data_IF_910067301994
#
_entry.id   IF_910067301994
#
_cell.length_a   1.000
_cell.length_b   1.000
_cell.length_c   1.000
_cell.angle_alpha   90.00
_cell.angle_beta   90.00
_cell.angle_gamma   90.00
#
_symmetry.space_group_name_H-M   'P 1'
#
loop_
_entity.id
_entity.type
_entity.pdbx_description
1 polymer ?
#
# COMPACT_ATOMS: atom_id res chain seq x y z
N UNK A 1 -14.51 83.37 72.98
CA UNK A 1 -15.61 84.31 73.52
C UNK A 1 -16.66 84.24 72.90
N UNK A 2 -18.06 83.47 73.11
CA UNK A 2 -19.25 83.57 72.48
C UNK A 2 -20.50 83.53 73.71
N UNK A 3 -20.34 84.68 74.62
CA UNK A 3 -21.89 84.65 75.73
C UNK A 3 -22.95 84.78 74.45
N UNK A 4 -23.29 83.05 74.47
CA UNK A 4 -24.88 82.98 74.34
C UNK A 4 -25.77 83.62 74.99
N UNK A 5 -26.60 84.68 74.86
CA UNK A 5 -27.89 85.01 75.77
C UNK A 5 -29.09 83.43 75.78
N UNK A 6 -29.37 83.63 76.98
CA UNK A 6 -29.99 82.13 76.57
C UNK A 6 -31.55 82.91 76.96
N UNK A 7 -32.84 81.81 76.39
CA UNK A 7 -34.19 82.69 76.63
C UNK A 7 -34.51 82.69 78.09
N UNK A 8 -33.50 82.77 79.24
CA UNK A 8 -33.96 82.95 80.75
C UNK A 8 -33.11 84.49 80.97
N UNK A 9 -32.01 84.53 80.41
CA UNK A 9 -31.27 86.25 80.28
C UNK A 9 -32.40 87.19 79.54
N UNK A 10 -33.26 86.64 78.63
CA UNK A 10 -34.00 87.56 77.93
C UNK A 10 -35.17 88.01 78.57
N UNK A 11 -35.68 87.04 78.78
CA UNK A 11 -37.41 87.18 80.04
C UNK A 11 -36.62 88.00 80.97
N UNK A 12 -35.50 87.63 81.81
CA UNK A 12 -34.87 87.95 83.19
C UNK A 12 -34.42 89.76 82.89
N UNK A 13 -34.54 90.32 81.75
CA UNK A 13 -34.26 91.62 81.50
C UNK A 13 -34.60 92.58 81.82
N UNK A 14 -34.34 93.63 82.31
CA UNK A 14 -34.95 94.66 82.92
C UNK A 14 -34.44 95.80 81.84
N UNK A 15 -34.94 97.04 81.80
CA UNK A 15 -34.87 98.07 80.99
C UNK A 15 -34.92 99.70 81.95
N UNK A 16 -33.33 100.35 82.44
CA UNK A 16 -33.58 101.94 82.83
C UNK A 16 -35.03 102.40 81.94
N UNK A 17 -35.75 103.11 83.27
CA UNK A 17 -36.63 104.41 83.02
C UNK A 17 -36.28 105.35 82.34
N UNK A 18 -36.17 106.00 81.21
CA UNK A 18 -35.93 107.56 80.94
C UNK A 18 -36.28 108.76 81.73
N UNK A 19 -36.15 109.69 81.51
CA UNK A 19 -36.19 110.01 82.99
C UNK A 19 -37.55 111.76 82.47
N UNK A 20 -37.33 111.63 80.83
CA UNK A 20 -38.22 112.80 80.38
C UNK A 20 -39.53 111.92 79.79
N UNK A 21 -40.62 112.16 79.83
CA UNK A 21 -41.81 112.17 79.48
C UNK A 21 -42.34 110.59 77.97
N UNK A 22 -41.48 109.96 77.50
CA UNK A 22 -41.12 109.30 76.49
C UNK A 22 -40.55 107.94 76.41
N UNK A 23 -41.14 106.63 76.83
CA UNK A 23 -40.80 105.41 76.97
C UNK A 23 -41.53 104.34 76.44
N UNK A 24 -41.16 103.02 76.28
CA UNK A 24 -42.30 102.36 75.84
C UNK A 24 -42.86 101.40 76.81
N UNK A 25 -43.85 100.78 77.08
CA UNK A 25 -44.95 100.06 77.61
C UNK A 25 -44.38 99.13 78.31
N UNK A 26 -43.85 99.03 79.77
CA UNK A 26 -43.42 98.28 80.22
C UNK A 26 -44.25 96.72 79.99
N UNK A 27 -45.21 96.92 79.94
CA UNK A 27 -45.85 95.16 79.90
C UNK A 27 -46.32 94.70 78.37
N UNK A 28 -46.26 95.56 77.29
CA UNK A 28 -45.60 95.35 75.73
C UNK A 28 -44.84 94.94 75.56
N UNK A 29 -43.42 95.34 76.40
CA UNK A 29 -41.99 95.07 76.19
C UNK A 29 -41.73 93.69 77.03
N UNK A 30 -42.36 93.36 78.22
CA UNK A 30 -41.96 92.01 79.09
C UNK A 30 -42.58 91.12 78.04
N UNK A 31 -44.17 91.18 77.48
CA UNK A 31 -44.56 89.96 76.80
C UNK A 31 -43.69 90.20 75.40
N UNK A 32 -43.56 91.11 74.62
CA UNK A 32 -42.38 91.01 73.24
C UNK A 32 -40.72 90.10 74.25
N UNK A 33 -40.54 90.53 75.28
CA UNK A 33 -39.27 89.45 75.29
C UNK A 33 -39.80 88.25 76.20
N UNK A 34 -40.76 88.18 76.25
CA UNK A 34 -41.51 86.39 76.56
C UNK A 34 -41.49 85.89 74.85
N UNK A 35 -42.08 86.26 74.43
CA UNK A 35 -42.43 86.27 72.97
C UNK A 35 -40.65 85.63 72.33
N UNK A 36 -39.88 86.66 72.38
CA UNK A 36 -38.97 86.68 71.71
C UNK A 36 -37.62 85.51 72.37
N UNK A 37 -38.05 84.93 73.54
CA UNK A 37 -37.50 84.32 74.65
C UNK A 37 -38.00 82.98 74.34
N UNK A 38 -39.08 82.92 73.88
CA UNK A 38 -40.32 81.62 73.51
C UNK A 38 -39.11 81.03 71.71
N UNK A 39 -39.45 82.05 70.93
CA UNK A 39 -38.71 81.43 69.97
C UNK A 39 -37.28 81.31 69.88
N UNK A 40 -37.10 82.10 70.29
CA UNK A 40 -35.08 82.01 70.92
C UNK A 40 -34.99 79.81 70.96
N UNK A 41 -35.79 79.66 72.10
CA UNK A 41 -35.67 78.31 73.01
C UNK A 41 -36.01 77.42 71.38
N UNK A 42 -36.94 77.32 70.88
CA UNK A 42 -37.37 77.19 69.83
C UNK A 42 -36.14 76.97 68.26
N UNK A 43 -35.76 78.43 68.07
CA UNK A 43 -34.35 78.32 67.50
C UNK A 43 -33.15 77.55 68.00
N UNK A 44 -33.06 77.58 69.18
CA UNK A 44 -31.93 76.26 69.68
C UNK A 44 -31.98 75.03 69.38
N UNK A 45 -33.14 74.77 69.83
CA UNK A 45 -33.43 73.62 69.36
C UNK A 45 -33.73 72.64 68.11
N UNK A 46 -34.33 73.91 66.99
CA UNK A 46 -34.09 73.39 65.69
C UNK A 46 -32.82 73.37 65.13
N UNK A 47 -31.70 74.32 65.84
CA UNK A 47 -30.19 74.33 65.49
C UNK A 47 -29.33 73.12 66.26
N UNK A 48 -30.32 72.28 67.14
CA UNK A 48 -29.25 71.17 67.36
C UNK A 48 -29.90 69.76 66.74
N UNK A 49 -31.21 70.02 66.39
CA UNK A 49 -31.70 68.80 65.96
C UNK A 49 -31.11 68.91 64.47
N UNK A 50 -30.98 69.97 63.62
CA UNK A 50 -30.41 70.55 62.47
C UNK A 50 -29.11 69.60 62.51
N UNK A 51 -28.09 70.43 63.69
CA UNK A 51 -26.87 69.49 63.40
C UNK A 51 -26.71 68.29 64.19
N UNK A 52 -27.67 67.68 64.32
CA UNK A 52 -27.15 66.26 64.84
C UNK A 52 -27.73 65.66 63.26
N UNK A 53 -28.64 66.05 62.66
CA UNK A 53 -29.19 65.57 61.23
C UNK A 53 -27.86 65.87 60.49
N UNK A 54 -27.29 66.77 60.30
CA UNK A 54 -25.99 67.00 59.34
C UNK A 54 -24.95 65.92 59.73
N UNK A 55 -24.59 66.29 61.11
CA UNK A 55 -23.69 64.45 62.09
C UNK A 55 -24.03 63.40 61.30
N UNK A 56 -25.23 63.00 60.99
CA UNK A 56 -25.80 61.74 60.46
C UNK A 56 -25.59 61.62 59.39
N UNK A 57 -25.70 62.20 58.22
CA UNK A 57 -25.92 62.77 56.99
C UNK A 57 -24.06 62.42 56.66
N UNK A 58 -23.58 63.01 57.04
CA UNK A 58 -21.82 63.47 56.74
C UNK A 58 -21.61 61.96 57.29
N UNK A 59 -21.47 61.20 58.01
CA UNK A 59 -21.61 59.81 58.34
C UNK A 59 -22.04 58.61 57.60
N UNK A 60 -23.09 58.85 56.89
CA UNK A 60 -23.60 58.13 55.79
C UNK A 60 -23.16 58.58 54.42
N UNK A 61 -23.06 59.85 54.24
CA UNK A 61 -22.14 59.76 52.96
C UNK A 61 -20.87 59.20 53.37
N UNK A 62 -20.14 59.50 53.93
CA UNK A 62 -18.92 58.78 54.27
C UNK A 62 -18.36 57.02 53.59
N UNK A 63 -19.91 56.62 54.95
CA UNK A 63 -19.86 54.94 54.55
C UNK A 63 -20.26 54.82 52.78
N UNK A 64 -20.75 55.50 52.09
CA UNK A 64 -21.25 55.21 50.61
C UNK A 64 -20.28 55.39 49.79
N UNK A 65 -19.47 56.73 50.43
CA UNK A 65 -18.35 56.74 49.51
C UNK A 65 -17.10 55.79 49.57
N UNK A 66 -16.86 55.06 50.87
CA UNK A 66 -16.21 53.65 51.40
C UNK A 66 -16.84 52.39 50.25
N UNK A 67 -17.99 52.53 50.20
CA UNK A 67 -18.55 51.29 49.77
C UNK A 67 -18.50 51.59 47.91
N UNK A 68 -18.88 52.91 47.63
CA UNK A 68 -18.32 53.32 46.01
C UNK A 68 -17.00 52.86 45.75
N UNK A 69 -15.81 53.15 46.47
CA UNK A 69 -14.12 53.07 46.24
C UNK A 69 -13.98 51.66 46.12
N UNK A 70 -14.65 50.56 47.23
CA UNK A 70 -14.49 49.67 47.13
C UNK A 70 -15.03 48.69 45.63
N UNK A 71 -15.97 49.01 45.44
CA UNK A 71 -17.52 48.40 44.82
C UNK A 71 -16.37 48.77 42.88
N UNK A 72 -15.98 49.92 43.19
CA UNK A 72 -14.94 50.63 41.68
C UNK A 72 -13.39 49.50 42.17
N UNK A 73 -12.91 49.81 43.21
CA UNK A 73 -11.90 48.66 42.52
C UNK A 73 -12.17 47.00 42.57
N UNK A 74 -13.49 46.37 42.88
CA UNK A 74 -13.74 45.35 42.30
C UNK A 74 -14.41 45.04 41.03
N UNK A 75 -14.80 46.30 40.59
CA UNK A 75 -15.06 46.30 39.05
C UNK A 75 -13.80 46.36 38.39
N UNK A 76 -13.05 46.87 38.36
CA UNK A 76 -11.80 47.33 38.07
C UNK A 76 -10.76 46.24 37.47
N UNK A 77 -10.92 45.49 38.75
CA UNK A 77 -9.89 44.09 38.77
C UNK A 77 -10.61 42.86 38.05
N UNK A 78 -11.65 42.87 37.92
CA UNK A 78 -12.85 42.24 37.03
C UNK A 78 -12.64 42.51 35.76
N UNK A 79 -12.46 43.73 35.52
CA UNK A 79 -12.23 44.04 34.01
C UNK A 79 -11.02 43.69 33.50
N UNK A 80 -9.74 44.29 34.36
CA UNK A 80 -8.49 43.85 33.94
C UNK A 80 -8.15 42.34 34.40
N UNK A 81 -8.84 41.69 34.84
CA UNK A 81 -8.79 39.79 34.77
C UNK A 81 -9.42 39.47 33.74
N UNK A 82 -10.61 39.89 33.31
CA UNK A 82 -11.22 39.25 32.05
C UNK A 82 -10.39 39.74 30.71
N UNK A 83 -9.63 40.81 30.31
CA UNK A 83 -8.94 41.24 29.12
C UNK A 83 -7.92 40.78 29.59
N UNK A 84 -7.03 39.88 30.63
CA UNK A 84 -5.70 38.93 30.67
C UNK A 84 -6.45 37.71 30.47
N UNK A 85 -7.49 37.27 30.66
CA UNK A 85 -7.87 35.81 30.34
C UNK A 85 -8.55 36.00 29.29
N UNK A 86 -9.02 36.80 28.82
CA UNK A 86 -9.30 36.92 27.00
C UNK A 86 -7.75 37.06 26.17
N UNK A 87 -6.51 37.68 26.70
CA UNK A 87 -5.45 38.28 25.88
C UNK A 87 -4.79 35.77 26.09
N UNK A 88 -4.71 35.57 26.99
CA UNK A 88 -4.23 34.46 27.09
C UNK A 88 -4.85 33.38 26.95
N UNK A 89 -6.05 33.19 26.69
CA UNK A 89 -7.49 32.82 25.75
C UNK A 89 -6.49 32.65 24.38
N UNK A 90 -6.59 34.11 23.53
CA UNK A 90 -6.08 34.40 22.41
C UNK A 90 -4.53 33.42 22.33
N UNK A 91 -3.35 33.92 22.96
CA UNK A 91 -2.37 33.13 22.90
C UNK A 91 -2.44 31.52 23.37
N UNK A 92 -3.49 31.00 23.93
CA UNK A 92 -2.90 29.69 23.75
C UNK A 92 -4.03 29.40 22.93
N UNK A 93 -5.17 29.56 22.21
CA UNK A 93 -5.51 28.87 20.73
C UNK A 93 -4.56 29.70 19.90
N UNK A 94 -3.72 30.30 20.02
CA UNK A 94 -2.94 30.67 18.36
C UNK A 94 -1.46 29.58 18.74
N UNK A 95 -0.90 29.10 19.90
CA UNK A 95 0.06 28.03 19.94
C UNK A 95 -0.95 26.71 19.88
N UNK A 96 -2.21 26.43 20.16
CA UNK A 96 -2.42 25.19 19.90
C UNK A 96 -2.56 24.78 18.12
N UNK A 97 -3.32 26.12 18.06
CA UNK A 97 -3.28 26.03 15.60
C UNK A 97 -2.30 25.71 15.32
N UNK A 98 -0.82 26.45 15.82
CA UNK A 98 0.37 25.99 15.51
C UNK A 98 0.95 24.84 15.99
N UNK A 99 0.75 24.56 16.79
CA UNK A 99 1.32 22.95 17.30
C UNK A 99 0.65 22.28 16.27
N UNK A 100 -0.55 22.01 16.29
CA UNK A 100 -1.61 21.20 15.15
C UNK A 100 -1.34 21.61 13.99
N UNK A 101 -1.06 22.48 13.28
CA UNK A 101 -0.35 22.52 11.52
C UNK A 101 0.52 21.97 11.77
N UNK A 102 1.78 22.16 12.38
CA UNK A 102 2.87 21.64 12.86
C UNK A 102 3.12 19.66 12.55
N UNK A 103 2.12 19.36 13.42
CA UNK A 103 1.90 18.24 13.49
C UNK A 103 1.21 17.41 12.46
N UNK A 104 -0.02 17.97 11.98
CA UNK A 104 -0.04 17.58 10.65
C UNK A 104 0.64 17.56 9.24
N UNK A 105 1.29 18.70 9.31
CA UNK A 105 2.82 18.68 7.78
C UNK A 105 3.59 17.84 8.50
N UNK A 106 3.86 17.24 9.82
CA UNK A 106 5.01 16.37 9.94
C UNK A 106 4.00 14.76 9.53
N UNK A 107 2.86 14.63 9.81
CA UNK A 107 2.64 13.64 9.60
C UNK A 107 1.98 13.30 7.89
N UNK A 108 1.80 13.95 7.30
CA UNK A 108 1.40 14.02 5.78
C UNK A 108 3.22 14.19 5.08
N UNK A 109 4.07 14.77 5.73
CA UNK A 109 5.36 14.14 4.73
C UNK A 109 5.73 12.96 5.55
N UNK A 110 6.00 12.49 7.04
CA UNK A 110 5.80 10.86 7.12
C UNK A 110 5.08 9.82 6.04
N UNK A 111 3.80 10.62 5.98
CA UNK A 111 3.20 9.31 5.14
C UNK A 111 3.51 9.63 3.45
N UNK A 112 3.86 10.67 3.19
CA UNK A 112 4.85 10.57 1.66
C UNK A 112 5.92 10.03 1.65
N UNK A 113 6.65 10.28 2.50
CA UNK A 113 8.17 9.20 2.37
C UNK A 113 7.99 7.64 2.58
N UNK A 114 6.69 7.62 3.38
CA UNK A 114 6.45 5.73 3.59
C UNK A 114 5.84 5.74 2.25
N UNK A 115 4.96 6.47 1.83
CA UNK A 115 4.22 6.13 0.17
C UNK A 115 5.68 5.89 -0.84
N UNK A 116 6.35 7.31 -1.05
CA UNK A 116 7.43 6.88 -1.79
C UNK A 116 8.89 5.55 -1.75
N UNK A 117 8.15 5.66 -0.14
CA UNK A 117 9.25 4.30 -0.09
C UNK A 117 8.46 2.81 -0.77
N UNK A 118 7.26 2.51 -0.36
CA UNK A 118 6.31 1.72 -0.96
C UNK A 118 6.43 1.41 -2.61
N UNK A 119 6.26 2.52 -3.25
CA UNK A 119 6.33 2.76 -4.78
C UNK A 119 7.73 2.20 -5.37
N UNK A 120 8.68 2.69 -4.72
CA UNK A 120 10.45 2.20 -5.07
C UNK A 120 10.46 0.73 -4.39
N UNK A 121 9.60 0.25 -3.62
CA UNK A 121 10.20 -1.19 -3.40
C UNK A 121 8.90 -2.27 -4.17
N UNK A 122 8.13 -1.45 -4.39
CA UNK A 122 7.23 -2.38 -5.62
C UNK A 122 8.05 -2.16 -6.79
N UNK A 123 8.33 -0.93 -7.22
CA UNK A 123 9.19 -1.26 -8.79
C UNK A 123 10.22 -2.03 -8.83
N UNK A 124 11.05 -1.91 -7.59
CA UNK A 124 12.36 -3.10 -7.54
C UNK A 124 11.80 -4.23 -8.00
N UNK A 125 10.68 -4.83 -6.80
CA UNK A 125 10.23 -5.89 -7.20
C UNK A 125 9.92 -6.41 -8.29
N UNK A 126 9.22 -5.90 -9.18
CA UNK A 126 8.80 -5.52 -10.02
C UNK A 126 10.00 -6.03 -11.48
N UNK A 127 10.90 -5.41 -11.74
CA UNK A 127 12.36 -4.86 -12.00
C UNK A 127 13.06 -6.71 -11.70
N UNK A 128 12.86 -7.30 -10.59
CA UNK A 128 13.51 -8.31 -10.35
C UNK A 128 12.60 -9.49 -10.79
N UNK A 129 11.23 -9.71 -10.72
CA UNK A 129 10.52 -10.75 -11.44
C UNK A 129 10.81 -10.57 -13.18
N UNK A 130 11.06 -9.17 -13.61
CA UNK A 130 10.91 -9.47 -14.94
C UNK A 130 12.45 -9.99 -15.33
N UNK A 131 13.27 -9.71 -14.41
CA UNK A 131 14.45 -10.24 -15.33
C UNK A 131 14.46 -11.86 -14.36
N UNK A 132 13.94 -12.35 -13.69
CA UNK A 132 13.85 -13.91 -13.67
C UNK A 132 13.28 -14.37 -14.84
N UNK A 133 12.02 -13.99 -15.05
CA UNK A 133 10.83 -14.07 -16.29
C UNK A 133 11.49 -14.13 -17.79
N UNK A 134 12.78 -13.69 -17.53
CA UNK A 134 13.31 -13.20 -19.00
C UNK A 134 14.34 -14.66 -18.75
N UNK A 135 14.84 -14.49 -18.13
CA UNK A 135 15.74 -15.89 -17.36
C UNK A 135 15.50 -17.29 -17.79
N UNK A 136 14.30 -17.51 -17.24
CA UNK A 136 13.35 -18.70 -17.01
C UNK A 136 12.95 -18.87 -18.99
N UNK A 137 12.37 -17.59 -19.27
CA UNK A 137 12.12 -17.67 -20.57
C UNK A 137 13.03 -18.14 -21.86
N UNK A 138 14.26 -17.79 -21.38
CA UNK A 138 15.50 -18.08 -22.23
C UNK A 138 16.39 -19.51 -22.12
N UNK A 139 16.11 -19.99 -20.79
CA UNK A 139 16.44 -21.80 -21.08
C UNK A 139 15.12 -22.29 -21.24
N UNK A 140 13.34 -21.70 -21.27
CA UNK A 140 13.13 -22.46 -21.81
C UNK A 140 13.33 -22.56 -23.59
N UNK A 141 13.59 -21.11 -24.45
CA UNK A 141 13.84 -21.46 -25.26
C UNK A 141 14.93 -22.12 -25.95
N UNK A 142 16.17 -22.38 -25.12
CA UNK A 142 16.88 -23.84 -25.71
C UNK A 142 16.48 -24.57 -25.22
N UNK A 143 15.93 -24.92 -24.07
CA UNK A 143 15.50 -26.45 -24.19
C UNK A 143 13.70 -26.71 -25.24
N UNK A 144 13.40 -25.97 -25.83
CA UNK A 144 12.66 -25.85 -27.25
C UNK A 144 13.68 -26.38 -28.48
N UNK A 145 14.65 -25.74 -28.72
CA UNK A 145 15.77 -25.76 -29.71
C UNK A 145 16.48 -27.16 -29.66
N UNK A 146 16.83 -27.62 -28.55
CA UNK A 146 17.12 -29.28 -27.98
C UNK A 146 16.11 -30.34 -28.65
N UNK A 147 14.54 -29.72 -28.10
CA UNK A 147 13.54 -30.77 -28.49
C UNK A 147 13.43 -31.06 -30.14
N UNK A 148 13.87 -29.52 -30.58
CA UNK A 148 13.48 -29.53 -31.94
C UNK A 148 14.78 -30.54 -32.73
N UNK A 149 16.08 -30.21 -32.45
CA UNK A 149 16.84 -30.80 -33.48
C UNK A 149 16.87 -32.15 -32.75
N UNK A 150 16.66 -32.79 -31.63
CA UNK A 150 15.97 -34.20 -31.39
C UNK A 150 14.43 -34.57 -32.48
N UNK A 151 13.62 -33.62 -32.97
CA UNK A 151 12.91 -33.98 -33.78
C UNK A 151 12.77 -34.31 -34.99
N UNK A 152 14.03 -33.83 -35.25
CA UNK A 152 14.86 -33.40 -36.89
C UNK A 152 15.76 -34.69 -36.98
N UNK A 153 16.46 -34.67 -36.52
CA UNK A 153 17.28 -36.25 -35.78
C UNK A 153 16.26 -37.51 -36.04
N UNK A 154 15.39 -37.32 -35.10
CA UNK A 154 14.36 -38.66 -35.53
C UNK A 154 13.38 -38.98 -36.74
N UNK A 155 13.44 -37.58 -36.79
CA UNK A 155 12.92 -37.82 -38.48
C UNK A 155 13.53 -38.33 -40.26
N UNK A 156 15.35 -37.62 -40.03
CA UNK A 156 16.30 -38.26 -40.58
C UNK A 156 16.17 -40.48 -40.20
N UNK A 157 16.22 -40.24 -39.04
CA UNK A 157 16.38 -41.60 -38.80
C UNK A 157 15.13 -42.95 -39.48
N UNK A 158 14.17 -42.15 -39.07
CA UNK A 158 12.36 -42.62 -39.99
C UNK A 158 12.65 -42.70 -41.59
N UNK A 159 13.18 -41.68 -41.94
CA UNK A 159 13.58 -41.46 -43.19
C UNK A 159 14.63 -42.49 -44.06
N UNK A 160 15.41 -42.64 -43.37
CA UNK A 160 16.58 -43.97 -43.85
C UNK A 160 16.19 -45.57 -43.11
N UNK A 161 15.42 -45.30 -42.52
CA UNK A 161 14.90 -46.83 -41.86
C UNK A 161 13.63 -47.12 -43.33
N UNK A 162 12.71 -46.28 -43.97
CA UNK A 162 11.81 -46.07 -44.75
C UNK A 162 12.70 -46.24 -46.10
N UNK A 163 13.46 -45.65 -46.37
CA UNK A 163 14.42 -46.10 -47.47
C UNK A 163 15.08 -47.25 -47.53
N UNK A 164 15.79 -48.23 -46.68
CA UNK A 164 16.15 -48.97 -46.30
C UNK A 164 15.30 -50.37 -46.28
N UNK A 165 14.58 -49.97 -46.03
CA UNK A 165 13.16 -51.24 -45.98
C UNK A 165 12.58 -51.04 -47.65
N UNK A 166 12.77 -49.75 -47.83
CA UNK A 166 11.93 -50.04 -49.26
C UNK A 166 12.88 -50.69 -50.64
N UNK A 167 14.50 -50.45 -50.62
CA UNK A 167 15.56 -50.36 -50.81
C UNK A 167 14.97 -52.59 -51.19
N UNK A 168 14.70 -52.93 -49.73
CA UNK A 168 14.53 -54.43 -49.41
C UNK A 168 13.80 -55.07 -50.33
N UNK A 169 12.32 -53.99 -50.20
CA UNK A 169 11.19 -54.63 -50.56
C UNK A 169 11.42 -54.50 -52.13
N UNK A 170 12.13 -53.43 -52.58
CA UNK A 170 12.57 -53.70 -54.07
C UNK A 170 13.47 -54.70 -54.97
N UNK A 171 14.51 -55.23 -53.84
CA UNK A 171 15.29 -55.78 -54.13
C UNK A 171 14.37 -57.59 -53.97
N UNK A 172 13.49 -57.57 -53.63
CA UNK A 172 12.80 -58.90 -53.50
C UNK A 172 11.66 -58.94 -54.61
N UNK A 173 11.03 -57.57 -55.08
CA UNK A 173 10.32 -57.73 -56.13
C UNK A 173 11.12 -57.78 -57.50
N UNK A 174 12.27 -57.24 -57.70
CA UNK A 174 13.08 -57.35 -58.64
C UNK A 174 13.84 -58.64 -58.89
N UNK A 175 13.50 -59.85 -57.64
CA UNK A 175 13.89 -60.91 -58.30
C UNK A 175 12.53 -61.79 -58.73
N UNK A 176 12.47 -61.73 -60.06
CA UNK A 176 11.33 -62.77 -60.67
C UNK A 176 11.89 -63.56 -60.68
N UNK A 177 11.03 -64.28 -60.16
CA UNK A 177 11.02 -66.04 -59.91
C UNK A 177 10.75 -66.45 -61.00
N UNK A 178 10.02 -65.78 -61.94
CA UNK A 178 9.93 -66.27 -63.65
C UNK A 178 11.45 -66.13 -64.37
N UNK A 179 12.42 -65.16 -63.51
CA UNK A 179 13.98 -65.41 -64.68
C UNK A 179 14.67 -66.49 -64.19
N UNK A 180 14.74 -67.10 -62.63
CA UNK A 180 15.33 -67.58 -62.20
C UNK A 180 14.91 -69.02 -62.80
N UNK A 181 13.75 -69.43 -63.22
CA UNK A 181 13.01 -70.79 -63.22
C UNK A 181 13.29 -70.77 -64.83
N UNK A 182 13.35 -69.64 -65.65
CA UNK A 182 13.72 -69.55 -67.19
C UNK A 182 15.33 -70.05 -67.22
N UNK A 183 16.41 -69.32 -66.40
CA UNK A 183 17.73 -69.77 -66.29
C UNK A 183 17.90 -71.27 -66.10
N UNK A 184 17.53 -71.74 -64.67
CA UNK A 184 17.20 -73.62 -64.72
C UNK A 184 16.56 -73.77 -65.67
N UNK A 185 15.61 -73.40 -66.26
CA UNK A 185 15.13 -73.88 -67.34
C UNK A 185 15.76 -74.33 -69.03
N UNK A 186 17.08 -73.26 -69.09
CA UNK A 186 18.14 -73.57 -70.21
C UNK A 186 19.39 -74.10 -69.59
N UNK A 187 19.85 -73.85 -68.39
CA UNK A 187 20.63 -75.04 -67.96
C UNK A 187 19.94 -76.37 -68.06
N UNK A 188 18.90 -76.38 -67.81
CA UNK A 188 18.86 -78.21 -67.75
C UNK A 188 18.88 -78.70 -69.61
N UNK A 189 18.14 -77.61 -70.03
CA UNK A 189 18.26 -78.01 -71.74
C UNK A 189 19.25 -78.13 -72.64
N UNK A 190 20.55 -77.41 -71.51
CA UNK A 190 22.04 -77.52 -72.14
C UNK A 190 22.41 -78.60 -72.17
N UNK A 191 22.31 -79.28 -70.69
CA UNK A 191 22.65 -80.36 -70.04
C UNK A 191 21.88 -81.46 -70.75
N UNK A 192 20.73 -81.46 -71.59
CA UNK A 192 20.68 -82.62 -71.79
C UNK A 192 20.77 -82.62 -73.60
N UNK A 193 21.26 -81.18 -73.88
CA UNK A 193 21.38 -81.76 -75.32
C UNK A 193 23.61 -82.05 -75.39
N UNK A 194 23.84 -81.27 -74.42
CA UNK A 194 25.43 -81.99 -73.90
C UNK A 194 25.14 -83.74 -74.21
N UNK A 195 24.52 -83.67 -73.43
CA UNK A 195 24.15 -85.45 -73.10
C UNK A 195 23.56 -86.22 -74.48
N UNK A 196 22.77 -85.63 -75.28
CA UNK A 196 22.15 -86.02 -76.53
C UNK A 196 23.59 -86.13 -77.35
N UNK A 197 24.57 -85.32 -77.52
CA UNK A 197 25.35 -85.28 -78.09
C UNK A 197 26.58 -86.28 -78.28
N UNK A 198 26.84 -86.33 -76.71
CA UNK A 198 27.68 -87.19 -76.37
C UNK A 198 27.02 -88.82 -76.88
N UNK A 199 25.90 -88.94 -76.45
CA UNK A 199 25.08 -90.38 -77.20
C UNK A 199 24.99 -90.22 -78.44
N UNK A 200 24.76 -89.42 -78.94
CA UNK A 200 24.90 -89.57 -80.72
C UNK A 200 26.69 -90.29 -81.35
N UNK A 201 27.33 -89.56 -80.60
CA UNK A 201 29.10 -89.56 -81.23
C UNK A 201 28.88 -91.13 -80.87
N UNK A 202 28.24 -91.79 -79.42
CA UNK A 202 28.45 -92.92 -78.92
C UNK A 202 27.80 -94.34 -79.84
N UNK A 203 26.36 -93.64 -80.67
CA UNK A 203 25.89 -95.03 -81.47
C UNK A 203 26.43 -94.84 -82.77
N UNK A 204 26.95 -93.42 -83.68
CA UNK A 204 27.92 -93.56 -84.84
C UNK A 204 29.42 -94.95 -84.34
N UNK A 205 29.90 -95.07 -83.31
CA UNK A 205 30.92 -95.46 -82.65
C UNK A 205 30.26 -97.53 -82.48
N UNK A 206 29.15 -97.22 -82.12
CA UNK A 206 28.82 -98.98 -82.11
C UNK A 206 28.11 -99.37 -83.36
N UNK A 207 27.72 -98.31 -84.19
CA UNK A 207 27.03 -99.20 -85.74
C UNK A 207 27.91 -99.48 -86.27
N UNK A 208 29.32 -99.29 -86.63
CA UNK A 208 30.45 -99.82 -86.94
C UNK A 208 30.71 -101.27 -86.81
N UNK A 209 30.05 -101.73 -85.79
CA UNK A 209 30.51 -102.85 -85.19
C UNK A 209 29.62 -104.04 -84.39
N UNK A 210 28.21 -104.20 -85.43
CA UNK A 210 27.06 -104.72 -85.20
C UNK A 210 27.39 -105.71 -86.77
N UNK A 211 28.33 -106.40 -87.34
CA UNK A 211 28.28 -107.19 -88.30
C UNK A 211 29.78 -108.18 -88.63
N UNK A 212 29.69 -108.69 -88.10
CA UNK A 212 30.41 -110.60 -87.48
C UNK A 212 30.56 -111.03 -86.30
N UNK A 213 29.77 -112.77 -86.04
CA UNK A 213 29.82 -112.88 -84.81
C UNK A 213 30.34 -113.22 -83.81
N UNK A 214 30.37 -113.52 -82.51
CA UNK A 214 30.01 -115.11 -82.07
C UNK A 214 30.70 -115.31 -80.39
N UNK A 215 29.73 -114.89 -79.63
CA UNK A 215 28.94 -115.47 -78.31
C UNK A 215 29.84 -115.53 -76.88
N UNK A 216 28.94 -115.60 -75.73
CA UNK A 216 29.20 -116.16 -75.12
C UNK A 216 30.27 -116.16 -74.06
N UNK A 217 30.40 -115.86 -72.57
CA UNK A 217 29.12 -116.25 -71.58
C UNK A 217 29.55 -114.67 -69.89
N UNK A 218 28.19 -114.81 -69.63
CA UNK A 218 28.36 -114.11 -68.22
C UNK A 218 29.51 -114.70 -67.24
N UNK A 219 29.94 -113.54 -66.32
CA UNK A 219 29.16 -113.09 -64.78
C UNK A 219 30.13 -112.50 -64.07
N UNK A 220 29.90 -111.23 -63.89
CA UNK A 220 29.52 -110.52 -62.79
C UNK A 220 29.75 -111.01 -61.14
N UNK A 221 30.45 -109.49 -60.55
CA UNK A 221 30.20 -108.49 -59.82
C UNK A 221 31.01 -108.51 -58.85
N UNK A 222 31.29 -106.89 -57.81
CA UNK A 222 31.57 -105.90 -58.13
C UNK A 222 33.27 -105.30 -57.24
N UNK A 223 33.58 -104.63 -57.64
CA UNK A 223 35.02 -103.71 -57.05
C UNK A 223 34.59 -102.10 -57.98
N UNK A 224 34.62 -101.04 -57.07
CA UNK A 224 35.52 -100.14 -55.79
C UNK A 224 35.66 -99.56 -56.51
N UNK A 225 35.64 -98.10 -55.28
CA UNK A 225 37.26 -97.43 -55.32
C UNK A 225 35.62 -95.72 -55.85
N UNK A 226 36.04 -95.00 -56.00
CA UNK A 226 37.01 -94.04 -55.05
C UNK A 226 37.44 -92.64 -55.35
N UNK A 227 37.18 -91.44 -54.76
CA UNK A 227 37.58 -90.96 -54.28
C UNK A 227 38.47 -90.08 -55.22
N UNK A 228 38.55 -89.01 -55.50
CA UNK A 228 39.82 -88.30 -56.42
C UNK A 228 40.24 -87.34 -55.90
N UNK A 229 40.59 -86.89 -54.48
CA UNK A 229 40.85 -85.54 -53.71
C UNK A 229 42.02 -85.55 -54.24
N UNK A 230 42.64 -84.29 -54.51
CA UNK A 230 44.02 -83.86 -54.53
C UNK A 230 44.37 -83.50 -56.17
N UNK A 231 44.47 -82.60 -56.43
CA UNK A 231 45.37 -80.98 -56.71
C UNK A 231 45.12 -80.17 -56.99
N UNK A 232 45.27 -79.11 -55.93
CA UNK A 232 46.45 -78.01 -56.04
C UNK A 232 46.08 -76.90 -56.59
N UNK A 233 45.33 -76.00 -56.50
CA UNK A 233 46.34 -74.63 -55.88
C UNK A 233 47.19 -74.00 -57.11
N UNK A 234 46.87 -73.02 -57.29
CA UNK A 234 47.59 -71.26 -57.68
C UNK A 234 46.42 -70.32 -57.44
#
# INVERSE_FOLDING_TARGET
>A
MSTRITSVEIKQKTFNKKSFGGGYDKDEVAAFLAYIAQEWDKLLDDAKESKIKIDFLEREISKLKEVENSLFKTLRAAEETSSTMVDQARQNAEIKLSDAQAKADAILNDARLQAKAIIQKAQLRAKNIMIEVLEELKIKEKDYHTLENYRDNLFLDIRGFVNDTLEKVSKLEARNAQDYFQQKIQEVKQFIEEKQDNLGQQLESDAHNLGSNGKTDEEIQPNGGGSFFDEISS
#
